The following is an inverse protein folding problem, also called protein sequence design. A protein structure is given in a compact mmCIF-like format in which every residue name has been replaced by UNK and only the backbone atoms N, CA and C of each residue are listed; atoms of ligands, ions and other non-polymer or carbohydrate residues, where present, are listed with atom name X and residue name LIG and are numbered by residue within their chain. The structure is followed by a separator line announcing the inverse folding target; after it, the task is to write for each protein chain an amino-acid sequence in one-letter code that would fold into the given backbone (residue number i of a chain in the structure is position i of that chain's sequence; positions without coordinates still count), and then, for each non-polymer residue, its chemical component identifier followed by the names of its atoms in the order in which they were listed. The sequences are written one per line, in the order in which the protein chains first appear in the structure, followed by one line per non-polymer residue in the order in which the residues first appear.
data_IF_870006322149
#
_entry.id   IF_870006322149
#
_cell.length_a   1.000
_cell.length_b   1.000
_cell.length_c   1.000
_cell.angle_alpha   90.00
_cell.angle_beta   90.00
_cell.angle_gamma   90.00
#
_symmetry.space_group_name_H-M   'P 1'
#
loop_
_entity.id
_entity.type
_entity.pdbx_description
1 polymer ?
#
# COMPACT_ATOMS: atom_id res chain seq x y z
N UNK A 1 -6.15 -21.79 21.70
CA UNK A 1 -5.16 -21.22 19.86
C UNK A 1 -7.17 -21.14 19.20
N UNK A 2 -7.35 -20.49 19.13
CA UNK A 2 -8.58 -19.94 17.68
C UNK A 2 -8.07 -21.53 16.32
N UNK A 3 -9.25 -22.01 16.39
CA UNK A 3 -9.03 -22.75 14.84
C UNK A 3 -8.99 -21.53 13.78
N UNK A 4 -8.19 -22.51 12.89
CA UNK A 4 -8.25 -21.56 11.43
C UNK A 4 -9.14 -20.85 10.54
N UNK A 5 -10.32 -21.75 11.10
CA UNK A 5 -11.28 -21.45 10.06
C UNK A 5 -12.52 -19.99 10.83
N UNK A 6 -11.92 -20.00 12.42
CA UNK A 6 -12.46 -19.29 13.29
C UNK A 6 -12.02 -17.43 13.13
N UNK A 7 -10.30 -17.97 12.88
CA UNK A 7 -9.41 -16.98 12.60
C UNK A 7 -9.82 -16.04 10.94
N UNK A 8 -9.79 -17.22 9.96
CA UNK A 8 -10.46 -16.51 9.07
C UNK A 8 -11.87 -16.11 8.89
N UNK A 9 -12.76 -16.61 9.35
CA UNK A 9 -14.02 -16.16 9.54
C UNK A 9 -13.98 -14.71 10.28
N UNK A 10 -13.13 -14.46 11.24
CA UNK A 10 -13.15 -13.41 11.86
C UNK A 10 -12.05 -11.93 10.97
N UNK A 11 -11.30 -12.59 10.04
CA UNK A 11 -10.81 -11.64 8.91
C UNK A 11 -11.60 -10.37 8.26
N UNK A 12 -11.81 -9.30 8.32
CA UNK A 12 -12.62 -8.84 7.10
C UNK A 12 -11.62 -8.47 5.82
N UNK A 13 -12.06 -8.77 4.96
CA UNK A 13 -11.52 -8.72 3.28
C UNK A 13 -12.48 -8.07 2.20
N UNK A 14 -11.55 -7.34 1.95
CA UNK A 14 -11.85 -6.12 0.68
C UNK A 14 -11.53 -7.00 -0.36
N UNK A 15 -12.79 -7.51 -1.14
CA UNK A 15 -12.41 -8.33 -1.84
C UNK A 15 -12.45 -7.50 -3.34
N UNK A 16 -12.28 -6.08 -3.86
CA UNK A 16 -12.66 -5.62 -4.73
C UNK A 16 -11.20 -5.49 -4.84
N UNK A 17 -10.24 -5.65 -4.34
CA UNK A 17 -8.79 -5.61 -5.23
C UNK A 17 -8.44 -6.43 -6.47
N UNK A 18 -7.05 -6.30 -7.00
CA UNK A 18 -7.51 -6.66 -8.70
C UNK A 18 -6.97 -8.44 -8.73
N UNK A 19 -7.59 -8.82 -7.32
CA UNK A 19 -8.02 -10.10 -7.97
C UNK A 19 -6.61 -11.32 -8.22
N UNK A 20 -5.70 -10.59 -7.87
CA UNK A 20 -4.24 -11.96 -8.72
C UNK A 20 -3.67 -12.43 -7.46
N UNK A 21 -3.83 -13.88 -8.13
CA UNK A 21 -3.21 -14.99 -7.44
C UNK A 21 -1.95 -15.10 -6.87
N UNK A 22 -0.78 -15.13 -5.82
CA UNK A 22 0.10 -15.80 -5.67
C UNK A 22 0.10 -16.92 -5.98
N UNK A 23 0.77 -17.97 -6.85
CA UNK A 23 1.02 -19.18 -7.17
C UNK A 23 1.54 -19.82 -6.10
N UNK A 24 2.59 -19.37 -5.55
CA UNK A 24 3.35 -19.78 -4.22
C UNK A 24 3.81 -18.73 -3.39
N UNK A 25 3.64 -18.96 -2.14
CA UNK A 25 4.11 -17.62 -0.95
C UNK A 25 4.80 -19.01 0.02
N UNK A 26 6.17 -18.42 0.25
CA UNK A 26 7.45 -18.60 0.65
C UNK A 26 8.24 -17.51 1.42
N UNK A 27 8.48 -17.90 2.86
CA UNK A 27 9.26 -16.67 3.72
C UNK A 27 10.63 -17.46 4.20
N UNK A 28 11.56 -16.54 4.13
CA UNK A 28 12.62 -16.70 4.73
C UNK A 28 12.53 -17.50 5.91
N UNK A 29 13.55 -18.46 6.52
CA UNK A 29 13.36 -18.87 7.92
C UNK A 29 13.77 -18.10 8.83
N UNK A 30 12.58 -18.14 9.77
CA UNK A 30 12.46 -16.77 10.66
C UNK A 30 12.32 -15.59 10.35
N UNK A 31 11.86 -15.62 8.92
CA UNK A 31 10.57 -14.44 8.61
C UNK A 31 9.75 -14.17 9.82
N UNK A 32 9.10 -12.67 10.12
CA UNK A 32 8.47 -13.01 11.06
C UNK A 32 7.19 -12.57 10.50
N UNK A 33 5.78 -12.69 11.51
CA UNK A 33 4.38 -13.14 10.59
C UNK A 33 3.99 -11.46 10.21
N UNK A 34 4.20 -10.46 10.62
CA UNK A 34 4.35 -8.68 10.21
C UNK A 34 5.11 -8.56 8.84
N UNK A 35 6.44 -9.51 9.16
CA UNK A 35 7.42 -9.45 7.37
C UNK A 35 6.01 -9.71 6.81
N UNK A 36 6.21 -10.97 6.81
CA UNK A 36 5.07 -12.24 5.82
C UNK A 36 3.91 -11.54 5.20
N UNK A 37 2.87 -10.46 6.51
CA UNK A 37 1.99 -9.98 5.92
C UNK A 37 2.23 -8.47 5.20
N UNK A 38 3.54 -7.63 5.29
CA UNK A 38 3.96 -6.53 4.57
C UNK A 38 4.03 -6.82 3.01
N UNK A 39 5.35 -8.10 2.73
CA UNK A 39 4.92 -8.80 1.23
C UNK A 39 3.93 -8.92 1.03
N UNK A 40 3.57 -9.67 1.15
CA UNK A 40 2.11 -10.07 0.44
C UNK A 40 1.15 -8.36 0.71
N UNK A 41 0.86 -7.55 0.87
CA UNK A 41 0.37 -5.94 0.74
C UNK A 41 1.18 -5.38 -0.13
N UNK A 42 2.53 -5.68 -0.09
CA UNK A 42 3.46 -5.02 -1.30
C UNK A 42 2.63 -5.74 -2.50
N UNK A 43 2.69 -6.88 -2.72
CA UNK A 43 2.79 -7.50 -3.89
C UNK A 43 1.14 -7.58 -4.34
N UNK A 44 -0.02 -6.94 -3.69
CA UNK A 44 -1.12 -7.19 -3.36
C UNK A 44 -1.70 -5.70 -3.70
N UNK A 45 -0.59 -4.94 -3.40
CA UNK A 45 -1.18 -3.41 -3.00
C UNK A 45 -2.62 -3.35 -2.28
N UNK A 46 -2.21 -4.01 -0.77
CA UNK A 46 -3.16 -3.80 0.55
C UNK A 46 -2.38 -3.23 1.34
N UNK A 47 -3.54 -2.68 1.96
CA UNK A 47 -2.88 -2.28 3.10
C UNK A 47 -3.60 -3.29 4.44
N UNK A 48 -2.57 -3.79 5.33
CA UNK A 48 -3.22 -4.48 6.87
C UNK A 48 -3.44 -3.34 7.60
N UNK A 49 -3.92 -3.62 8.37
CA UNK A 49 -4.28 -2.77 10.23
C UNK A 49 -4.76 -3.36 10.57
N UNK A 50 -5.39 -3.51 12.04
CA UNK A 50 -6.74 -3.59 13.01
C UNK A 50 -7.51 -2.47 13.31
N UNK A 51 -8.71 -2.69 13.46
CA UNK A 51 -9.66 -2.21 13.72
C UNK A 51 -9.75 -1.77 14.96
N UNK A 52 -10.98 -0.62 15.45
CA UNK A 52 -10.97 -0.42 17.30
C UNK A 52 -11.15 -2.00 17.93
N UNK A 53 -11.85 -2.67 17.50
CA UNK A 53 -12.61 -3.81 18.23
C UNK A 53 -11.30 -5.17 17.58
N UNK A 54 -9.49 -5.11 17.30
CA UNK A 54 -8.81 -5.81 17.22
C UNK A 54 -8.91 -6.82 16.07
N UNK A 55 -10.14 -6.25 15.25
CA UNK A 55 -10.32 -6.99 13.74
C UNK A 55 -9.15 -6.88 13.02
N UNK A 56 -8.28 -8.04 12.68
CA UNK A 56 -7.36 -7.75 11.74
C UNK A 56 -8.30 -7.18 10.14
N UNK A 57 -7.32 -6.42 9.21
CA UNK A 57 -8.14 -5.90 7.71
C UNK A 57 -7.42 -6.25 6.94
N UNK A 58 -7.88 -6.60 6.02
CA UNK A 58 -7.07 -6.49 4.34
C UNK A 58 -7.91 -5.70 3.73
N UNK A 59 -7.78 -4.14 3.82
CA UNK A 59 -8.16 -3.61 2.60
C UNK A 59 -7.38 -2.88 1.31
N UNK A 60 -8.22 -3.24 0.17
CA UNK A 60 -7.16 -2.73 -0.93
C UNK A 60 -7.09 -1.04 -0.34
N UNK A 61 -6.17 -0.28 -1.86
CA UNK A 61 -5.90 0.88 -1.30
C UNK A 61 -7.31 1.54 -1.88
N UNK A 62 -7.90 2.70 -1.05
CA UNK A 62 -8.53 3.30 -1.91
C UNK A 62 -8.27 4.06 -2.43
N UNK A 63 -9.32 3.59 -3.48
CA UNK A 63 -9.45 4.68 -4.94
C UNK A 63 -10.12 5.72 -4.26
N UNK A 64 -10.38 6.82 -4.86
CA UNK A 64 -10.88 8.40 -4.74
C UNK A 64 -12.04 7.95 -5.19
N UNK A 65 -13.40 8.55 -4.07
CA UNK A 65 -14.71 7.66 -3.84
C UNK A 65 -14.76 8.89 -2.95
N UNK A 66 -16.62 7.99 -2.56
CA UNK A 66 -17.66 8.57 -1.86
C UNK A 66 -16.81 8.68 -0.21
N UNK A 67 -16.79 9.74 0.50
CA UNK A 67 -16.36 9.18 1.37
C UNK A 67 -16.76 8.42 2.77
N UNK A 68 -16.09 8.11 3.37
CA UNK A 68 -16.66 6.63 4.39
C UNK A 68 -16.99 8.00 5.10
N UNK A 69 -16.76 9.39 5.67
CA UNK A 69 -17.62 9.96 6.50
C UNK A 69 -17.00 11.71 6.12
N UNK A 70 -18.15 12.38 6.41
CA UNK A 70 -18.72 13.21 5.94
C UNK A 70 -19.01 14.44 7.28
N UNK A 71 -17.60 15.37 7.51
CA UNK A 71 -17.81 16.42 8.78
C UNK A 71 -19.49 17.28 8.39
N UNK A 72 -19.89 17.52 9.24
CA UNK A 72 -21.29 18.38 9.06
C UNK A 72 -21.32 19.67 9.16
N UNK A 73 -20.31 19.99 10.20
CA UNK A 73 -19.73 21.69 10.02
C UNK A 73 -18.14 21.88 10.42
N UNK A 74 -18.01 22.70 10.20
CA UNK A 74 -16.65 23.58 10.32
C UNK A 74 -16.28 23.35 12.32
N UNK A 75 -17.77 23.76 12.96
CA UNK A 75 -17.88 22.83 14.16
C UNK A 75 -17.33 22.24 14.86
N UNK A 76 -17.72 21.36 14.08
CA UNK A 76 -17.16 19.63 14.35
C UNK A 76 -15.35 19.68 14.42
N UNK A 77 -14.77 20.95 13.91
CA UNK A 77 -13.47 20.85 14.02
C UNK A 77 -13.06 22.21 14.86
N UNK A 78 -12.19 21.58 15.60
CA UNK A 78 -11.24 22.53 16.53
C UNK A 78 -10.33 23.60 16.04
N UNK A 79 -9.57 22.57 15.00
CA UNK A 79 -8.40 23.75 14.88
C UNK A 79 -7.62 22.75 13.15
N UNK A 80 -7.29 23.05 12.37
CA UNK A 80 -7.17 22.42 11.11
C UNK A 80 -6.05 23.20 10.71
N UNK A 81 -4.80 22.06 10.94
CA UNK A 81 -3.30 22.25 9.98
C UNK A 81 -3.15 21.76 8.74
N UNK A 82 -3.32 22.42 7.47
CA UNK A 82 -2.42 21.43 6.24
C UNK A 82 -1.63 22.05 5.85
N UNK A 83 -0.61 21.07 5.27
CA UNK A 83 0.76 21.27 5.04
C UNK A 83 1.25 20.58 3.72
N UNK A 84 2.55 21.30 3.39
CA UNK A 84 2.63 20.16 2.18
C UNK A 84 4.19 19.51 2.57
N UNK A 85 4.24 18.12 2.29
CA UNK A 85 5.55 17.30 2.79
C UNK A 85 6.00 16.63 1.19
N UNK A 86 7.22 17.03 1.30
CA UNK A 86 8.23 16.67 0.08
C UNK A 86 9.17 15.39 0.77
N UNK A 87 9.17 15.16 2.04
CA UNK A 87 9.88 13.67 2.88
C UNK A 87 9.26 12.51 1.68
N UNK A 88 8.12 12.15 1.41
CA UNK A 88 7.30 10.82 1.21
C UNK A 88 7.77 10.70 -0.41
N UNK A 89 8.17 11.83 -1.48
CA UNK A 89 8.42 11.82 -2.73
C UNK A 89 9.18 10.52 -3.12
N UNK A 90 8.84 9.91 -4.03
CA UNK A 90 9.79 8.41 -4.38
C UNK A 90 9.40 8.54 -6.02
N UNK A 91 10.69 9.47 -6.64
CA UNK A 91 10.53 9.62 -8.47
C UNK A 91 11.14 8.33 -8.81
N UNK A 92 11.47 7.90 -8.12
CA UNK A 92 12.82 6.37 -8.82
C UNK A 92 12.22 5.25 -7.96
N UNK A 93 11.51 4.17 -8.10
CA UNK A 93 11.36 2.89 -7.98
C UNK A 93 11.91 1.81 -8.36
N UNK A 94 12.74 1.04 -7.60
CA UNK A 94 13.56 -0.16 -8.19
C UNK A 94 12.60 -1.45 -7.34
N UNK A 95 12.01 -2.36 -8.03
CA UNK A 95 11.25 -3.92 -7.31
C UNK A 95 12.29 -4.93 -8.06
N UNK A 96 12.88 -5.69 -6.82
CA UNK A 96 13.70 -6.54 -6.94
C UNK A 96 12.75 -7.94 -6.69
N UNK A 97 12.76 -9.14 -7.32
CA UNK A 97 11.52 -10.49 -7.30
C UNK A 97 12.45 -10.87 -7.44
N UNK A 98 11.73 -12.45 -8.00
CA UNK A 98 12.69 -13.37 -7.93
C UNK A 98 11.77 -14.34 -9.01
N UNK A 99 12.03 -14.90 -10.24
CA UNK A 99 11.48 -15.79 -10.94
C UNK A 99 12.49 -16.86 -10.79
N UNK A 100 11.42 -17.77 -10.33
CA UNK A 100 12.09 -19.50 -10.26
C UNK A 100 12.27 -20.18 -11.68
N UNK A 101 13.27 -20.60 -12.06
CA UNK A 101 13.46 -21.50 -12.56
C UNK A 101 12.73 -22.13 -13.11
N UNK A 102 12.11 -22.83 -14.45
CA UNK A 102 11.28 -23.75 -14.78
C UNK A 102 11.86 -25.18 -14.12
N UNK A 103 11.58 -26.03 -13.92
CA UNK A 103 12.83 -27.59 -13.84
C UNK A 103 12.82 -28.34 -15.15
N UNK A 104 13.54 -27.35 -15.90
CA UNK A 104 13.71 -28.19 -17.30
C UNK A 104 15.31 -28.64 -17.71
N UNK A 105 14.75 -30.10 -16.84
CA UNK A 105 16.35 -31.09 -16.71
C UNK A 105 16.68 -30.92 -15.40
N UNK A 106 17.91 -32.15 -14.52
CA UNK A 106 18.51 -32.07 -14.01
C UNK A 106 19.54 -30.95 -13.59
N UNK A 107 20.05 -30.27 -14.68
CA UNK A 107 20.88 -29.11 -14.41
C UNK A 107 19.95 -28.14 -13.67
N UNK A 108 19.95 -27.55 -12.38
CA UNK A 108 19.66 -26.62 -11.70
C UNK A 108 19.54 -25.62 -12.38
N UNK A 109 18.26 -24.94 -13.20
CA UNK A 109 18.30 -23.57 -13.69
C UNK A 109 18.52 -22.30 -12.42
N UNK A 110 19.28 -21.75 -12.40
CA UNK A 110 19.74 -20.64 -11.63
C UNK A 110 18.72 -19.72 -11.36
N UNK A 111 18.02 -19.36 -10.43
CA UNK A 111 16.92 -18.43 -9.78
C UNK A 111 16.96 -17.16 -11.17
N UNK A 112 16.23 -16.74 -11.70
CA UNK A 112 16.52 -15.84 -12.38
C UNK A 112 15.77 -14.81 -11.66
N UNK A 113 16.71 -13.24 -11.48
CA UNK A 113 16.10 -12.21 -10.22
C UNK A 113 15.52 -11.62 -11.50
N UNK A 114 14.28 -11.41 -10.85
CA UNK A 114 13.21 -10.56 -11.68
C UNK A 114 13.47 -9.04 -10.96
N UNK A 115 13.67 -7.72 -12.17
CA UNK A 115 14.17 -6.11 -11.85
C UNK A 115 12.87 -5.50 -12.39
N UNK A 116 12.39 -4.63 -12.08
CA UNK A 116 11.64 -3.65 -12.56
C UNK A 116 12.27 -2.40 -12.42
N UNK A 117 12.21 -1.25 -12.81
CA UNK A 117 12.44 0.37 -12.78
C UNK A 117 11.70 0.97 -13.01
N UNK A 118 11.00 1.89 -12.70
CA UNK A 118 9.99 3.17 -13.22
C UNK A 118 10.91 4.72 -12.91
N UNK A 119 10.59 5.53 -12.97
CA UNK A 119 11.06 6.99 -12.42
C UNK A 119 10.84 8.29 -13.14
N UNK A 120 10.00 9.16 -12.90
CA UNK A 120 9.39 10.25 -13.30
C UNK A 120 10.82 11.60 -13.47
N UNK A 121 10.71 11.80 -15.04
CA UNK A 121 12.09 12.43 -15.11
C UNK A 121 11.76 14.32 -14.60
N UNK A 122 10.68 14.53 -14.94
CA UNK A 122 10.09 15.93 -14.67
C UNK A 122 9.50 15.89 -12.95
N UNK A 123 8.79 15.23 -11.81
CA UNK A 123 10.03 15.02 -10.53
C UNK A 123 10.79 15.09 -10.17
N UNK A 124 12.24 14.23 -10.67
CA UNK A 124 13.33 14.25 -10.70
C UNK A 124 13.86 15.85 -10.95
N UNK A 125 13.71 16.22 -11.94
CA UNK A 125 13.81 18.03 -12.37
C UNK A 125 13.28 18.80 -11.46
N UNK A 126 12.35 18.57 -10.92
CA UNK A 126 11.82 19.05 -9.83
C UNK A 126 11.54 19.35 -8.26
N UNK A 127 12.49 18.42 -8.16
CA UNK A 127 12.45 17.58 -6.54
C UNK A 127 13.52 16.86 -6.37
N UNK A 128 14.89 16.99 -7.21
CA UNK A 128 15.75 15.82 -6.92
C UNK A 128 14.99 14.55 -6.81
N UNK A 129 16.57 13.43 -7.14
CA UNK A 129 16.39 12.05 -7.61
C UNK A 129 15.85 11.63 -6.05
N UNK A 130 14.78 10.84 -5.74
CA UNK A 130 14.61 10.11 -4.70
C UNK A 130 14.44 8.52 -4.66
N UNK A 131 14.75 7.40 -4.51
CA UNK A 131 14.85 6.66 -5.05
C UNK A 131 14.31 5.36 -3.93
N UNK A 132 13.13 4.77 -4.00
CA UNK A 132 12.53 3.36 -3.27
C UNK A 132 13.42 2.36 -3.67
N UNK A 133 13.63 1.75 -3.13
CA UNK A 133 14.12 -0.14 -3.11
C UNK A 133 13.48 -0.77 -2.60
N UNK A 134 12.04 -1.46 -2.92
CA UNK A 134 11.49 -3.00 -2.96
C UNK A 134 12.32 -4.24 -3.26
N UNK A 135 12.59 -4.83 -1.76
CA UNK A 135 12.97 -6.42 -2.02
C UNK A 135 12.41 -7.42 -2.14
N UNK A 136 11.64 -7.96 -2.70
CA UNK A 136 10.12 -8.89 -2.31
C UNK A 136 10.00 -10.03 -3.40
N UNK A 137 10.64 -11.19 -3.41
CA UNK A 137 10.66 -12.37 -3.85
C UNK A 137 9.23 -12.94 -3.91
N UNK A 138 8.31 -12.72 -3.79
CA UNK A 138 6.51 -12.91 -3.89
C UNK A 138 6.51 -12.09 -5.20
N UNK A 139 6.99 -11.21 -5.93
CA UNK A 139 6.74 -10.84 -7.05
C UNK A 139 7.57 -11.70 -7.97
N UNK A 140 6.43 -12.28 -8.82
CA UNK A 140 7.14 -13.71 -9.56
C UNK A 140 6.58 -13.60 -11.44
N UNK A 141 5.78 -12.71 -11.41
CA UNK A 141 5.71 -12.07 -12.72
C UNK A 141 6.40 -11.11 -12.92
N UNK A 142 7.12 -10.76 -14.22
CA UNK A 142 7.69 -9.50 -14.56
C UNK A 142 6.94 -8.26 -15.00
N UNK A 143 5.41 -8.82 -16.09
CA UNK A 143 4.78 -7.39 -16.35
C UNK A 143 4.16 -6.92 -14.97
N UNK A 144 3.45 -7.51 -14.10
CA UNK A 144 3.11 -7.13 -12.63
C UNK A 144 4.25 -6.14 -11.76
N UNK A 145 5.44 -6.50 -12.16
CA UNK A 145 6.74 -6.22 -11.09
C UNK A 145 6.51 -4.88 -11.83
N UNK A 146 6.31 -5.20 -13.23
CA UNK A 146 6.79 -3.19 -13.75
C UNK A 146 5.99 -2.34 -13.85
N UNK A 147 4.14 -3.08 -13.78
CA UNK A 147 3.37 -2.29 -13.40
C UNK A 147 3.65 -1.39 -11.82
N UNK A 148 3.84 -2.41 -10.88
CA UNK A 148 4.14 -1.83 -9.58
C UNK A 148 4.85 -0.57 -9.31
N UNK A 149 6.26 -0.89 -10.02
CA UNK A 149 6.98 0.33 -10.13
C UNK A 149 6.49 1.21 -11.07
N UNK A 150 5.22 1.24 -12.05
CA UNK A 150 4.78 2.61 -12.44
C UNK A 150 3.58 3.10 -11.57
N UNK A 151 3.10 2.28 -10.38
CA UNK A 151 2.24 2.64 -10.11
C UNK A 151 2.47 3.51 -8.63
N UNK A 152 3.77 3.12 -8.28
CA UNK A 152 4.10 3.75 -6.83
C UNK A 152 5.03 4.72 -7.64
N UNK A 153 5.63 5.17 -8.49
CA UNK A 153 6.23 6.12 -8.69
C UNK A 153 5.06 7.37 -9.27
N UNK A 154 4.23 7.09 -9.93
CA UNK A 154 2.98 8.10 -10.22
C UNK A 154 2.29 8.36 -8.75
N UNK A 155 2.58 7.36 -7.71
CA UNK A 155 1.64 7.32 -6.42
C UNK A 155 2.37 8.51 -6.04
N UNK A 156 3.52 8.67 -5.90
CA UNK A 156 4.97 9.07 -4.63
C UNK A 156 6.32 9.93 -5.42
N UNK A 157 5.59 10.36 -6.90
CA UNK A 157 6.48 11.04 -7.51
C UNK A 157 6.37 12.85 -7.14
N UNK A 158 5.20 12.90 -6.54
CA UNK A 158 4.67 14.65 -5.92
C UNK A 158 5.03 14.81 -4.27
N UNK A 159 4.67 15.73 -3.89
CA UNK A 159 4.88 16.14 -2.76
C UNK A 159 3.37 15.94 -2.21
N UNK A 160 2.90 15.32 -1.16
CA UNK A 160 2.18 15.20 -0.32
C UNK A 160 1.42 15.94 0.68
N UNK A 161 -0.24 16.24 0.37
CA UNK A 161 -0.78 17.07 1.31
C UNK A 161 -1.04 16.66 2.51
N UNK A 162 -1.16 16.86 3.86
CA UNK A 162 -1.42 16.65 5.19
C UNK A 162 -2.72 17.58 5.26
N UNK A 163 -3.31 16.94 6.41
CA UNK A 163 -4.22 17.85 7.27
C UNK A 163 -4.76 17.26 8.79
N UNK A 164 -3.53 17.96 9.90
CA UNK A 164 -4.40 17.19 11.17
C UNK A 164 -5.40 18.23 11.49
N UNK A 165 -6.23 17.29 11.85
CA UNK A 165 -7.46 17.86 12.50
C UNK A 165 -7.54 17.30 13.81
N UNK A 166 -7.95 18.84 14.43
CA UNK A 166 -8.22 18.70 15.95
C UNK A 166 -9.73 18.70 15.82
N UNK A 167 -10.35 17.71 16.76
CA UNK A 167 -12.36 17.46 16.83
C UNK A 167 -12.02 17.08 18.31
N UNK A 168 -13.02 18.29 18.90
CA UNK A 168 -13.53 18.08 20.20
C UNK A 168 -13.98 16.97 20.47
N UNK A 169 -14.57 15.94 20.38
CA UNK A 169 -14.63 15.03 20.31
C UNK A 169 -14.30 13.26 19.65
N UNK A 170 -14.62 12.17 20.54
CA UNK A 170 -14.06 10.97 19.41
C UNK A 170 -15.12 10.79 18.76
N UNK A 171 -15.18 10.77 17.25
CA UNK A 171 -15.82 10.49 16.31
C UNK A 171 -15.62 8.98 16.15
N UNK A 172 -16.59 8.28 16.82
CA UNK A 172 -17.27 6.82 16.34
C UNK A 172 -18.15 6.40 15.56
N UNK A 173 -17.63 6.98 14.28
CA UNK A 173 -17.46 5.48 13.70
C UNK A 173 -15.95 5.71 13.02
N UNK A 174 -15.28 6.60 13.08
CA UNK A 174 -14.01 6.81 12.05
C UNK A 174 -12.76 5.54 12.37
N UNK A 175 -12.58 4.99 11.19
CA UNK A 175 -11.32 4.37 11.36
C UNK A 175 -10.29 4.68 10.67
N UNK A 176 -9.18 3.63 10.91
CA UNK A 176 -7.88 3.80 10.21
C UNK A 176 -8.56 3.83 8.60
N UNK A 177 -7.39 4.15 7.65
CA UNK A 177 -8.27 3.57 6.12
C UNK A 177 -9.49 4.48 5.60
N UNK A 178 -10.60 5.07 6.62
CA UNK A 178 -11.57 5.59 6.33
C UNK A 178 -11.30 7.23 5.20
N UNK A 179 -11.85 7.07 4.13
CA UNK A 179 -12.25 8.70 3.27
C UNK A 179 -12.88 9.31 4.05
N UNK A 180 -11.83 10.43 4.04
CA UNK A 180 -12.96 11.72 4.85
C UNK A 180 -12.67 13.06 4.18
N UNK A 181 -14.11 13.50 4.36
CA UNK A 181 -14.69 14.61 3.60
C UNK A 181 -15.10 16.01 4.73
N UNK A 182 -13.89 17.05 4.65
CA UNK A 182 -14.49 17.93 5.66
C UNK A 182 -14.60 19.34 4.69
N UNK A 183 -14.83 20.33 4.84
CA UNK A 183 -15.57 21.68 4.31
C UNK A 183 -14.41 22.52 3.40
N UNK A 184 -14.52 22.31 1.86
CA UNK A 184 -13.94 23.65 1.25
C UNK A 184 -12.14 23.20 1.08
N UNK A 185 -11.55 22.29 0.74
CA UNK A 185 -11.06 21.77 -0.49
C UNK A 185 -10.97 20.47 -0.41
N UNK A 186 -11.10 20.43 -1.91
CA UNK A 186 -11.19 18.82 -2.55
C UNK A 186 -9.77 18.40 -3.23
N UNK A 187 -8.78 18.26 -2.07
CA UNK A 187 -7.74 17.74 -2.23
C UNK A 187 -7.82 16.33 -2.81
N UNK A 188 -7.94 16.77 -4.24
CA UNK A 188 -7.70 15.58 -5.34
C UNK A 188 -6.42 15.29 -5.96
N UNK A 189 -5.82 14.78 -4.73
CA UNK A 189 -4.34 14.16 -5.21
C UNK A 189 -4.75 12.83 -6.23
N UNK A 190 -4.30 13.87 -7.82
CA UNK A 190 -4.20 13.08 -9.05
C UNK A 190 -2.85 12.53 -8.91
#
# INVERSE_FOLDING_TARGET
YVSEEAALAAMDMDNSGPGWAIEKVWFEAGSTFLNAIWMLCEVCDYRFYFKHDETPVFKARATPGDPDFVFASLADITSINTYQSRSEIKNRVIIKGIKQAEPVNRDESAPSELKGEAHNDDSITAYGERTMTITNYLFQDQDRLSQMCIDLVLRYKDPKWYSDLEIPFNPVPLELVDDIQWFGNVVSSS
#
